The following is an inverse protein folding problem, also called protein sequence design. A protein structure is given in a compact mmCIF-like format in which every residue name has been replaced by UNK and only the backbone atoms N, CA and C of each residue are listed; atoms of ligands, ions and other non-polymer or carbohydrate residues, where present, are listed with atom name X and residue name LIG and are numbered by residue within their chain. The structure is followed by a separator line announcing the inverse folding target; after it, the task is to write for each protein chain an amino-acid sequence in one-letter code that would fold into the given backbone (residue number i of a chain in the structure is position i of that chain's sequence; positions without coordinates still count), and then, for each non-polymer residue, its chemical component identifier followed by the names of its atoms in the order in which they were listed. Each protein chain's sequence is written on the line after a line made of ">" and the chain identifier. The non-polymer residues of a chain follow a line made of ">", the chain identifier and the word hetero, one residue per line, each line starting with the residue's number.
data_IF_184142460816
#
_entry.id   IF_184142460816
#
_cell.length_a   1.000
_cell.length_b   1.000
_cell.length_c   1.000
_cell.angle_alpha   90.00
_cell.angle_beta   90.00
_cell.angle_gamma   90.00
#
_symmetry.space_group_name_H-M   'P 1'
#
loop_
_entity.id
_entity.type
_entity.pdbx_description
1 polymer ?
#
# COMPACT_ATOMS: atom_id res chain seq x y z
N UNK A 1 9.57 -22.73 -18.49
CA UNK A 1 8.99 -22.48 -17.61
C UNK A 1 8.04 -21.52 -17.19
N UNK A 2 6.80 -21.37 -16.68
CA UNK A 2 6.21 -20.49 -17.29
C UNK A 2 6.29 -19.71 -15.79
N UNK A 3 7.39 -18.12 -15.82
CA UNK A 3 7.39 -17.39 -14.82
C UNK A 3 6.00 -16.62 -14.54
N UNK A 4 5.60 -17.24 -13.31
CA UNK A 4 4.38 -16.77 -12.60
C UNK A 4 4.43 -15.87 -12.37
N UNK A 5 3.56 -14.39 -13.31
CA UNK A 5 3.03 -13.12 -13.37
C UNK A 5 2.76 -12.77 -11.97
N UNK A 6 3.43 -11.50 -11.13
CA UNK A 6 2.71 -11.22 -10.01
C UNK A 6 1.93 -9.91 -10.00
N UNK A 7 0.98 -9.83 -9.20
CA UNK A 7 0.56 -8.44 -9.77
C UNK A 7 0.52 -7.88 -8.36
N UNK A 8 0.34 -6.97 -8.07
CA UNK A 8 0.67 -5.62 -7.21
C UNK A 8 -0.28 -4.78 -7.53
N UNK A 9 -1.53 -4.71 -6.56
CA UNK A 9 -2.00 -3.57 -6.55
C UNK A 9 -1.51 -2.52 -5.19
N UNK A 10 -1.95 -1.03 -5.84
CA UNK A 10 -1.18 -0.16 -5.07
C UNK A 10 -2.40 1.08 -4.94
N UNK A 11 -2.95 1.29 -3.59
CA UNK A 11 -4.13 1.90 -3.21
C UNK A 11 -3.73 3.15 -2.67
N UNK A 12 -3.42 4.85 -3.11
CA UNK A 12 -3.50 5.47 -2.31
C UNK A 12 -4.43 6.23 -1.40
N UNK A 13 -4.12 6.53 -0.11
CA UNK A 13 -5.42 6.77 1.05
C UNK A 13 -5.00 8.23 1.31
N UNK A 14 -6.12 9.21 1.41
CA UNK A 14 -5.63 10.58 2.33
C UNK A 14 -6.18 11.75 1.32
N UNK A 15 -7.46 12.22 2.34
CA UNK A 15 -8.20 13.38 2.06
C UNK A 15 -7.15 14.50 1.50
N UNK A 16 -6.09 14.65 1.62
CA UNK A 16 -5.30 15.65 1.69
C UNK A 16 -4.35 15.84 0.20
N UNK A 17 -4.68 14.23 -0.60
CA UNK A 17 -3.98 13.93 -1.75
C UNK A 17 -4.78 14.53 -2.80
N UNK A 18 -3.87 14.71 -3.74
CA UNK A 18 -4.08 15.08 -4.69
C UNK A 18 -3.00 14.28 -5.93
N UNK A 19 -3.30 14.09 -7.56
CA UNK A 19 -2.70 13.21 -7.99
C UNK A 19 -1.77 14.23 -8.80
N UNK A 20 -0.93 13.64 -8.99
CA UNK A 20 0.37 14.08 -10.05
C UNK A 20 0.03 14.89 -10.92
N UNK A 21 0.93 16.17 -11.20
CA UNK A 21 0.29 16.99 -12.03
C UNK A 21 -0.86 18.02 -11.85
N UNK A 22 -1.43 17.81 -10.21
CA UNK A 22 -2.01 19.10 -9.70
C UNK A 22 -1.54 19.88 -8.86
N UNK A 23 -1.95 20.89 -8.63
CA UNK A 23 -1.33 21.91 -7.60
C UNK A 23 -2.32 21.53 -5.96
N UNK A 24 -1.32 21.17 -5.68
CA UNK A 24 -2.09 20.59 -3.83
C UNK A 24 -2.56 22.38 -2.89
N UNK A 25 -3.67 22.32 -2.72
CA UNK A 25 -4.37 23.59 -1.66
C UNK A 25 -3.02 23.76 -0.57
N UNK A 26 -4.45 24.47 0.16
CA UNK A 26 -3.28 24.62 1.77
C UNK A 26 -3.39 23.05 2.63
N UNK A 27 -2.68 22.81 3.24
CA UNK A 27 -2.30 21.41 3.86
C UNK A 27 -2.78 20.24 3.17
N UNK A 28 -2.83 20.46 1.57
CA UNK A 28 -2.35 18.96 0.51
C UNK A 28 -1.25 18.80 0.36
N UNK A 29 -1.28 17.28 -0.40
CA UNK A 29 -0.03 16.73 -0.93
C UNK A 29 0.01 16.17 -2.40
N UNK A 30 0.98 16.04 -3.02
CA UNK A 30 1.04 15.26 -3.98
C UNK A 30 0.98 13.89 -4.34
N UNK A 31 0.25 13.12 -4.40
CA UNK A 31 0.37 11.94 -4.29
C UNK A 31 1.53 10.88 -5.18
N UNK A 32 2.66 10.28 -4.15
CA UNK A 32 3.88 10.02 -4.86
C UNK A 32 4.20 8.44 -4.52
N UNK A 33 3.88 8.56 -3.67
CA UNK A 33 4.54 7.36 -2.96
C UNK A 33 3.88 5.86 -3.92
N UNK A 34 2.62 5.67 -4.29
CA UNK A 34 2.28 4.80 -5.30
C UNK A 34 3.28 4.93 -6.42
N UNK A 35 3.48 5.64 -7.26
CA UNK A 35 4.45 5.91 -8.09
C UNK A 35 5.76 5.25 -8.06
N UNK A 36 6.49 5.74 -6.99
CA UNK A 36 7.93 5.05 -6.75
C UNK A 36 7.55 4.04 -5.98
N UNK A 37 6.34 3.51 -5.28
CA UNK A 37 6.24 2.04 -4.99
C UNK A 37 6.47 0.68 -6.68
N UNK A 38 4.99 1.61 -7.19
CA UNK A 38 5.30 0.85 -8.50
C UNK A 38 6.61 0.90 -9.40
N UNK A 39 7.41 1.71 -9.52
CA UNK A 39 8.58 1.42 -9.89
C UNK A 39 9.72 0.77 -9.61
N UNK A 40 9.90 1.10 -8.04
CA UNK A 40 10.57 -0.25 -7.33
C UNK A 40 9.95 -1.68 -7.67
N UNK A 41 8.50 -2.05 -7.73
CA UNK A 41 8.18 -3.25 -7.27
C UNK A 41 8.47 -3.63 -8.83
N UNK A 42 8.19 -2.88 -10.03
CA UNK A 42 7.70 -3.07 -11.15
C UNK A 42 9.64 -3.50 -11.99
N UNK A 43 10.60 -2.88 -11.42
CA UNK A 43 11.58 -3.29 -11.79
C UNK A 43 12.20 -4.50 -11.44
N UNK A 44 11.41 -5.13 -10.42
CA UNK A 44 12.06 -6.88 -9.98
C UNK A 44 11.06 -7.94 -10.36
N UNK A 45 9.92 -7.09 -11.68
CA UNK A 45 9.77 -7.93 -12.14
C UNK A 45 7.66 -8.25 -12.18
N UNK A 46 7.26 -7.52 -10.94
CA UNK A 46 5.79 -7.47 -11.34
C UNK A 46 5.19 -6.20 -11.75
N UNK A 47 4.01 -6.71 -12.19
CA UNK A 47 2.93 -6.32 -12.84
C UNK A 47 1.87 -5.02 -11.80
N UNK A 48 2.08 -4.11 -12.12
CA UNK A 48 1.75 -2.75 -11.21
C UNK A 48 0.17 -2.24 -11.37
N UNK A 49 -0.59 -2.53 -10.73
CA UNK A 49 -1.57 -1.44 -10.73
C UNK A 49 -1.95 -0.17 -9.91
N UNK A 50 -2.11 0.82 -10.50
CA UNK A 50 -2.34 2.26 -9.38
C UNK A 50 -3.36 2.37 -9.57
N UNK A 51 -4.04 2.41 -8.52
CA UNK A 51 -5.83 2.98 -7.90
C UNK A 51 -5.88 4.28 -8.30
N UNK A 52 -6.98 4.54 -8.28
CA UNK A 52 -7.43 6.18 -7.70
C UNK A 52 -7.14 6.55 -6.23
N UNK A 53 -6.60 7.60 -6.05
CA UNK A 53 -6.72 8.23 -4.60
C UNK A 53 -7.94 7.70 -3.83
N UNK A 54 -8.28 6.96 -2.66
CA UNK A 54 -9.27 7.11 -1.72
C UNK A 54 -9.61 7.81 -0.90
N UNK A 55 -10.16 8.47 -0.66
CA UNK A 55 -10.22 9.52 0.48
C UNK A 55 -10.54 8.56 2.16
N UNK A 56 -9.94 9.72 2.86
CA UNK A 56 -10.75 9.04 4.16
C UNK A 56 -11.92 8.45 4.47
N UNK A 57 -12.34 7.33 4.61
CA UNK A 57 -13.66 7.18 4.58
C UNK A 57 -13.79 5.64 4.83
N UNK A 58 -13.58 4.94 5.77
CA UNK A 58 -13.67 3.65 6.39
C UNK A 58 -14.27 2.45 4.66
N UNK A 59 -15.40 3.21 4.40
CA UNK A 59 -16.49 2.67 3.03
C UNK A 59 -15.99 2.24 2.08
N UNK A 60 -15.03 3.60 1.61
CA UNK A 60 -14.31 3.94 0.51
C UNK A 60 -13.36 2.61 0.55
N UNK A 61 -12.48 3.10 1.48
CA UNK A 61 -11.35 2.19 1.48
C UNK A 61 -11.63 0.77 1.44
N UNK A 62 -12.78 0.15 1.88
CA UNK A 62 -12.95 -1.19 1.68
C UNK A 62 -13.36 -1.51 0.93
N UNK A 63 -14.16 -0.79 -0.32
CA UNK A 63 -14.65 -1.08 -1.42
C UNK A 63 -13.47 -1.39 -2.70
N UNK A 64 -12.51 -0.37 -2.22
CA UNK A 64 -11.43 -0.48 -3.13
C UNK A 64 -10.63 -1.70 -2.68
N UNK A 65 -9.94 -2.06 -1.35
CA UNK A 65 -9.44 -2.88 -1.04
C UNK A 65 -9.57 -4.52 -1.44
N UNK A 66 -11.01 -4.26 -1.31
CA UNK A 66 -12.13 -5.35 -2.07
C UNK A 66 -12.12 -5.70 -3.36
N UNK A 67 -11.85 -4.59 -4.22
CA UNK A 67 -11.56 -4.69 -5.78
C UNK A 67 -9.85 -5.43 -5.72
N UNK A 68 -9.07 -4.69 -4.88
CA UNK A 68 -7.61 -5.12 -5.45
C UNK A 68 -7.46 -6.42 -5.23
N UNK A 69 -7.97 -6.86 -4.13
CA UNK A 69 -7.76 -8.42 -4.02
C UNK A 69 -8.76 -9.34 -4.81
N UNK A 70 -9.25 -8.86 -5.47
CA UNK A 70 -10.09 -9.29 -6.51
C UNK A 70 -9.17 -9.21 -7.64
N UNK A 71 -8.46 -8.26 -7.80
CA UNK A 71 -7.48 -7.91 -9.18
C UNK A 71 -6.22 -8.48 -9.42
N UNK A 72 -5.45 -8.34 -7.72
CA UNK A 72 -4.31 -8.77 -7.65
C UNK A 72 -3.74 -9.80 -6.76
N UNK A 73 -2.41 -9.89 -6.70
CA UNK A 73 -2.05 -11.27 -5.71
C UNK A 73 -1.41 -10.60 -4.88
N UNK A 74 -0.89 -9.19 -4.67
CA UNK A 74 -0.28 -8.86 -3.23
C UNK A 74 -1.19 -6.99 -3.19
N UNK A 75 -1.31 -6.59 -2.50
CA UNK A 75 -1.76 -4.98 -2.32
C UNK A 75 -0.98 -4.21 -1.37
N UNK A 76 -0.50 -3.19 -2.03
CA UNK A 76 -0.31 -2.01 -1.15
C UNK A 76 -1.06 -0.94 -0.86
N UNK A 77 -0.98 -0.54 0.52
CA UNK A 77 -1.81 0.60 0.82
C UNK A 77 -1.04 1.40 1.32
N UNK A 78 -1.45 2.85 0.61
CA UNK A 78 -0.23 4.15 0.89
C UNK A 78 -1.24 4.72 1.59
N UNK A 79 -0.66 4.97 3.09
CA UNK A 79 -1.60 5.90 3.59
C UNK A 79 -0.89 7.23 4.01
N UNK A 80 -1.96 8.06 4.20
CA UNK A 80 -1.68 9.77 4.51
C UNK A 80 -0.98 9.83 5.76
N UNK A 81 0.07 10.91 5.57
CA UNK A 81 0.87 11.33 7.17
C UNK A 81 -0.30 11.37 8.58
N UNK A 82 -1.39 11.36 8.37
CA UNK A 82 -2.08 11.22 9.64
C UNK A 82 -2.33 10.07 10.40
N UNK A 83 -1.94 9.97 11.98
CA UNK A 83 -1.89 8.41 12.05
C UNK A 83 -3.29 7.89 12.42
N UNK A 84 -4.48 8.85 12.30
CA UNK A 84 -5.95 8.45 12.32
C UNK A 84 -6.01 7.47 11.07
N UNK A 85 -5.45 7.87 9.66
CA UNK A 85 -5.31 7.37 8.95
C UNK A 85 -4.95 5.82 8.72
N UNK A 86 -3.97 5.56 9.52
CA UNK A 86 -3.23 4.47 9.75
C UNK A 86 -4.13 3.78 10.56
N UNK A 87 -4.74 3.97 11.54
CA UNK A 87 -5.77 3.27 12.32
C UNK A 87 -6.70 2.83 12.23
N UNK A 88 -7.67 3.33 10.86
CA UNK A 88 -8.65 2.87 10.29
C UNK A 88 -8.37 1.60 9.14
N UNK A 89 -7.05 2.29 8.39
CA UNK A 89 -6.77 0.80 7.43
C UNK A 89 -6.71 0.33 8.17
N UNK A 90 -5.65 -0.59 9.58
CA UNK A 90 -5.53 -1.34 10.54
C UNK A 90 -7.17 -2.25 10.54
N UNK A 91 -7.57 -1.40 10.91
CA UNK A 91 -9.20 -2.32 11.28
C UNK A 91 -9.82 -2.50 10.14
N UNK A 92 -9.86 -2.06 9.45
CA UNK A 92 -10.36 -2.13 7.67
C UNK A 92 -9.80 -3.65 7.61
N UNK A 93 -8.26 -3.73 7.27
CA UNK A 93 -8.17 -5.49 6.84
C UNK A 93 -8.56 -5.75 7.79
N UNK A 94 -8.30 -5.77 9.24
CA UNK A 94 -8.62 -6.52 10.33
C UNK A 94 -9.93 -7.22 10.23
N UNK A 95 -11.33 -6.16 9.46
CA UNK A 95 -12.28 -6.71 8.89
C UNK A 95 -12.58 -7.38 7.93
N UNK A 96 -11.89 -7.35 6.89
CA UNK A 96 -11.75 -8.14 6.16
C UNK A 96 -11.08 -9.74 5.97
N UNK A 97 -10.16 -9.55 6.88
CA UNK A 97 -9.07 -10.54 7.08
C UNK A 97 -8.25 -10.68 8.56
N UNK A 98 -6.92 -10.89 7.98
CA UNK A 98 -6.23 -10.27 9.45
C UNK A 98 -5.11 -9.62 9.51
N UNK A 99 -5.21 -8.77 10.33
CA UNK A 99 -3.61 -7.82 10.67
C UNK A 99 -2.55 -9.01 11.69
N UNK A 100 -1.58 -9.49 10.85
CA UNK A 100 -0.40 -9.65 11.19
C UNK A 100 0.52 -8.64 12.70
N UNK A 101 1.40 -7.98 11.63
CA UNK A 101 1.82 -6.77 12.26
C UNK A 101 1.59 -5.20 12.06
N UNK A 102 1.24 -4.45 13.04
CA UNK A 102 1.10 -3.32 12.93
C UNK A 102 2.19 -2.54 13.97
N UNK A 103 2.89 -2.03 13.14
CA UNK A 103 4.27 -1.06 13.00
C UNK A 103 5.47 -2.39 13.43
N UNK A 104 6.53 -1.74 13.01
CA UNK A 104 7.57 -2.77 12.96
C UNK A 104 8.78 -1.96 13.26
N UNK A 105 9.41 -3.15 14.48
CA UNK A 105 10.15 -2.31 15.26
C UNK A 105 11.49 -2.96 14.59
N UNK A 106 11.83 -1.39 13.42
CA UNK A 106 12.93 -0.81 13.00
C UNK A 106 13.96 0.48 12.94
N UNK A 107 15.04 0.64 12.84
CA UNK A 107 15.46 1.42 13.48
C UNK A 107 15.75 2.25 11.90
N UNK A 108 14.75 3.31 12.10
CA UNK A 108 13.67 3.83 12.96
C UNK A 108 12.56 3.32 12.64
N UNK A 109 11.92 3.23 13.72
CA UNK A 109 10.56 2.61 13.61
C UNK A 109 9.77 2.78 12.40
N UNK A 110 9.45 2.02 11.76
CA UNK A 110 8.46 2.05 10.59
C UNK A 110 7.00 1.45 10.79
N UNK A 111 5.95 2.45 11.02
CA UNK A 111 4.72 2.23 10.88
C UNK A 111 4.44 1.93 9.60
N UNK A 112 4.73 0.35 9.82
CA UNK A 112 3.92 -0.54 8.41
C UNK A 112 2.52 -1.19 8.79
N UNK A 113 1.94 -2.19 8.31
CA UNK A 113 0.79 -2.91 8.58
C UNK A 113 1.11 -4.12 7.93
N UNK A 114 1.26 -5.20 8.46
CA UNK A 114 1.72 -6.17 7.13
C UNK A 114 0.07 -7.26 7.75
N UNK A 115 -0.52 -7.31 6.55
CA UNK A 115 -2.02 -8.38 6.90
C UNK A 115 -2.10 -9.69 5.83
N UNK A 116 -3.70 -9.95 5.99
CA UNK A 116 -3.65 -11.33 4.84
C UNK A 116 -4.78 -11.16 4.70
N UNK A 117 -5.90 -11.45 3.30
CA UNK A 117 -6.85 -11.04 3.21
C UNK A 117 -6.62 -12.11 2.07
N UNK A 118 -7.78 -13.06 2.11
CA UNK A 118 -7.77 -14.29 1.10
C UNK A 118 -6.88 -14.84 0.67
N UNK A 119 -5.92 -15.03 1.70
CA UNK A 119 -4.67 -15.96 1.59
C UNK A 119 -3.60 -14.59 0.73
N UNK A 120 -3.98 -13.65 0.56
CA UNK A 120 -2.89 -12.47 -0.25
C UNK A 120 -2.56 -11.70 0.81
N UNK A 121 -1.40 -11.39 0.56
CA UNK A 121 -0.73 -10.03 1.93
C UNK A 121 -0.93 -8.75 1.32
N UNK A 122 -1.37 -8.28 2.23
CA UNK A 122 -1.60 -6.59 2.03
C UNK A 122 -0.70 -5.92 2.81
N UNK A 123 0.12 -4.64 2.09
CA UNK A 123 0.98 -4.22 3.15
C UNK A 123 0.13 -2.65 3.55
N UNK A 124 0.05 -2.17 4.63
CA UNK A 124 0.30 -1.14 4.73
C UNK A 124 1.28 0.09 5.16
N UNK A 125 1.77 1.17 3.83
CA UNK A 125 2.90 1.89 3.87
C UNK A 125 2.98 2.98 4.44
N UNK A 126 3.59 3.51 5.01
CA UNK A 126 3.98 4.70 5.85
C UNK A 126 3.66 6.21 5.06
N UNK A 127 3.27 7.06 5.71
CA UNK A 127 3.09 8.14 4.33
C UNK A 127 3.71 8.88 4.59
N UNK A 128 4.95 9.42 4.59
CA UNK A 128 6.42 9.47 5.11
C UNK A 128 7.28 8.87 3.67
N UNK A 129 7.35 9.21 2.51
CA UNK A 129 7.99 8.92 0.93
C UNK A 129 8.98 8.29 1.29
N UNK A 130 10.27 8.65 2.78
CA UNK A 130 11.24 7.90 2.67
C UNK A 130 11.05 6.31 3.26
N UNK A 131 9.98 6.86 4.45
CA UNK A 131 9.50 5.42 5.31
C UNK A 131 8.72 4.70 4.17
N UNK A 132 7.66 5.10 3.04
CA UNK A 132 7.02 4.44 2.22
C UNK A 132 7.98 3.59 1.54
N UNK A 133 9.27 4.13 0.89
CA UNK A 133 9.90 3.54 0.67
C UNK A 133 10.70 2.47 0.43
N UNK A 134 11.10 2.68 1.87
CA UNK A 134 11.46 1.73 3.05
C UNK A 134 11.03 0.34 3.33
N UNK A 135 9.73 0.57 3.65
CA UNK A 135 8.98 -0.46 3.52
C UNK A 135 8.33 -1.36 2.27
N UNK A 136 8.25 -0.46 1.06
CA UNK A 136 8.14 -1.41 0.09
C UNK A 136 9.26 -2.26 -0.53
N UNK A 137 10.53 -1.53 -0.20
CA UNK A 137 11.37 -2.27 -0.10
C UNK A 137 11.95 -3.75 0.71
N UNK A 138 11.80 -2.72 2.08
CA UNK A 138 12.33 -4.54 3.36
C UNK A 138 11.33 -5.78 3.28
N UNK A 139 9.63 -4.76 2.54
CA UNK A 139 8.22 -5.93 3.29
C UNK A 139 7.69 -6.73 1.29
N UNK A 140 7.60 -6.00 0.48
CA UNK A 140 6.88 -6.30 -0.44
C UNK A 140 7.91 -7.18 -1.14
N UNK A 141 9.66 -6.66 -1.74
CA UNK A 141 10.40 -6.60 -2.18
C UNK A 141 10.57 -8.15 -1.80
N UNK A 142 10.66 -8.97 -0.87
CA UNK A 142 11.07 -10.29 -0.31
C UNK A 142 9.82 -10.96 -0.71
N UNK A 143 8.80 -10.57 -0.30
CA UNK A 143 7.49 -11.59 -0.91
C UNK A 143 7.52 -11.30 -2.22
N UNK A 144 7.98 -10.69 -3.49
CA UNK A 144 8.01 -10.71 -4.78
C UNK A 144 9.23 -12.11 -4.97
N UNK A 145 10.52 -11.89 -4.08
CA UNK A 145 11.32 -13.06 -4.15
C UNK A 145 11.10 -14.39 -4.12
N UNK A 146 9.79 -14.39 -3.07
CA UNK A 146 9.13 -15.98 -2.48
C UNK A 146 8.60 -16.60 -3.64
N UNK A 147 7.85 -15.55 -4.29
CA UNK A 147 6.86 -16.08 -5.30
C UNK A 147 7.95 -16.10 -6.69
N UNK A 148 9.05 -16.21 -6.73
CA UNK A 148 10.21 -16.85 -8.11
C UNK A 148 10.86 -15.63 -8.89
N UNK A 149 10.84 -14.38 -8.57
CA UNK A 149 11.39 -13.49 -8.98
C UNK A 149 13.10 -13.14 -8.53
#
# INVERSE_FOLDING_TARGET
>A
MDVREVRVGLIPTGSELVPAGSLPGSGGAVESNTAVSAALLGEAGATCTRYGIVRDDPVLLREAIERGIRENDMLLISAGSSAGTRDFTAAVIAGLGEVLVHGIAMKPGLPAIVGRIDGKPVIGLPGYPIAALTAARELALPLLAAWGF
#
